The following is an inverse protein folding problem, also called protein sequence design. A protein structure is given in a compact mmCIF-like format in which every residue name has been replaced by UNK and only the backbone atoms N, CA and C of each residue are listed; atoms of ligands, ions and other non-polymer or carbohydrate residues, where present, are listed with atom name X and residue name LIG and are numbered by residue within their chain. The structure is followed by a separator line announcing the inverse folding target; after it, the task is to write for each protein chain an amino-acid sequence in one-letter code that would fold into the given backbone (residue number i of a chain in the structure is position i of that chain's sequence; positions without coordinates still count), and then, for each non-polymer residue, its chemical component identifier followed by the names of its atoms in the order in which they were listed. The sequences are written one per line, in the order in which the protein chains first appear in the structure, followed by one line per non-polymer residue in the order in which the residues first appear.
data_IF_530302235601
#
_entry.id   IF_530302235601
#
_cell.length_a   1.000
_cell.length_b   1.000
_cell.length_c   1.000
_cell.angle_alpha   90.00
_cell.angle_beta   90.00
_cell.angle_gamma   90.00
#
_symmetry.space_group_name_H-M   'P 1'
#
loop_
_entity.id
_entity.type
_entity.pdbx_description
1 polymer ?
#
# COMPACT_ATOMS: atom_id res chain seq x y z
N UNK A 1 14.40 -21.14 0.79
CA UNK A 1 14.86 -21.86 -0.34
C UNK A 1 15.28 -20.48 -1.07
N UNK A 2 14.01 -19.55 -1.25
CA UNK A 2 13.45 -18.89 -2.31
C UNK A 2 14.32 -17.41 -2.12
N UNK A 3 14.87 -17.14 -0.67
CA UNK A 3 15.64 -15.98 -0.31
C UNK A 3 16.93 -16.49 -0.77
N UNK A 4 17.57 -17.56 -0.82
CA UNK A 4 18.78 -17.72 -1.03
C UNK A 4 19.18 -18.28 -2.58
N UNK A 5 17.98 -18.47 -3.37
CA UNK A 5 17.75 -18.98 -5.05
C UNK A 5 18.10 -17.46 -5.25
N UNK A 6 17.22 -16.87 -4.91
CA UNK A 6 17.19 -14.92 -5.47
C UNK A 6 18.45 -14.64 -5.18
N UNK A 7 19.52 -14.76 -4.08
CA UNK A 7 20.45 -14.41 -3.90
C UNK A 7 21.39 -14.87 -4.94
N UNK A 8 21.76 -16.27 -5.76
CA UNK A 8 22.41 -16.45 -6.56
C UNK A 8 22.27 -16.09 -7.99
N UNK A 9 20.89 -15.50 -7.79
CA UNK A 9 20.67 -14.59 -9.50
C UNK A 9 21.57 -13.70 -9.61
N UNK A 10 22.70 -14.03 -10.60
CA UNK A 10 23.36 -12.39 -11.12
C UNK A 10 22.55 -11.61 -11.40
N UNK A 11 21.29 -11.46 -12.00
CA UNK A 11 20.57 -10.52 -13.01
C UNK A 11 19.94 -9.37 -11.60
N UNK A 12 20.01 -9.69 -10.52
CA UNK A 12 19.34 -9.41 -9.73
C UNK A 12 20.11 -7.95 -8.87
N UNK A 13 19.77 -6.79 -9.14
CA UNK A 13 20.48 -5.31 -8.43
C UNK A 13 20.76 -5.57 -6.85
N UNK A 14 19.78 -6.37 -6.43
CA UNK A 14 19.46 -5.84 -5.06
C UNK A 14 19.64 -7.01 -4.19
N UNK A 15 20.67 -7.69 -5.04
CA UNK A 15 20.68 -9.53 -3.71
C UNK A 15 21.11 -9.17 -2.84
N UNK A 16 22.20 -7.81 -2.75
CA UNK A 16 22.84 -7.74 -1.61
C UNK A 16 21.77 -7.06 -0.29
N UNK A 17 21.08 -6.57 -0.80
CA UNK A 17 19.60 -6.03 -0.03
C UNK A 17 19.08 -7.34 1.09
N UNK A 18 18.61 -8.35 0.71
CA UNK A 18 18.24 -9.51 0.38
C UNK A 18 18.22 -9.81 2.22
N UNK A 19 19.73 -10.02 2.07
CA UNK A 19 19.51 -10.03 3.67
C UNK A 19 19.37 -9.35 4.99
N UNK A 20 19.93 -8.31 4.83
CA UNK A 20 19.56 -7.14 5.63
C UNK A 20 18.10 -6.40 5.82
N UNK A 21 17.58 -6.48 4.59
CA UNK A 21 16.31 -6.35 4.72
C UNK A 21 15.31 -7.37 4.73
N UNK A 22 15.46 -8.38 5.14
CA UNK A 22 14.66 -9.58 5.70
C UNK A 22 14.91 -9.64 7.53
N UNK A 23 16.72 -9.15 7.61
CA UNK A 23 16.79 -8.96 9.72
C UNK A 23 15.92 -7.96 9.68
N UNK A 24 15.84 -6.88 9.18
CA UNK A 24 15.21 -5.28 9.32
C UNK A 24 13.88 -6.12 10.10
N UNK A 25 13.75 -6.16 8.54
CA UNK A 25 11.85 -6.42 8.44
C UNK A 25 11.27 -7.47 9.79
N UNK A 26 12.29 -8.69 9.95
CA UNK A 26 11.51 -9.66 11.19
C UNK A 26 12.05 -8.94 12.67
N UNK A 27 12.97 -7.96 12.53
CA UNK A 27 13.31 -7.45 14.26
C UNK A 27 12.11 -6.33 14.15
N UNK A 28 11.38 -5.52 13.02
CA UNK A 28 10.35 -4.85 13.23
C UNK A 28 9.32 -5.94 13.42
N UNK A 29 8.59 -7.20 12.78
CA UNK A 29 7.68 -7.54 13.53
C UNK A 29 7.44 -7.77 15.03
N UNK A 30 8.63 -8.29 15.28
CA UNK A 30 9.09 -8.30 16.90
C UNK A 30 8.39 -7.16 17.54
N UNK A 31 9.30 -5.84 17.15
CA UNK A 31 8.45 -5.41 17.72
C UNK A 31 7.34 -4.41 17.55
N UNK A 32 6.67 -4.53 16.36
CA UNK A 32 5.02 -4.50 16.31
C UNK A 32 4.27 -5.50 16.97
N UNK A 33 4.73 -6.81 17.04
CA UNK A 33 4.43 -7.76 18.29
C UNK A 33 3.96 -7.29 19.78
N UNK A 34 5.27 -6.92 19.97
CA UNK A 34 5.70 -6.38 21.58
C UNK A 34 5.00 -4.80 21.85
N UNK A 35 4.48 -4.16 20.81
CA UNK A 35 4.13 -2.77 20.71
C UNK A 35 2.64 -3.18 21.03
N UNK A 36 1.74 -3.90 20.18
CA UNK A 36 0.71 -4.16 20.23
C UNK A 36 0.24 -5.18 21.82
N UNK A 37 1.21 -5.97 22.26
CA UNK A 37 1.34 -6.42 23.54
C UNK A 37 1.06 -5.61 24.67
N UNK A 38 2.09 -4.40 24.18
CA UNK A 38 2.19 -3.73 25.55
C UNK A 38 1.68 -2.29 25.96
N UNK A 39 1.15 -1.91 24.45
CA UNK A 39 0.18 -0.58 24.08
C UNK A 39 -1.49 -0.79 24.46
N UNK A 40 -1.68 -2.03 23.80
CA UNK A 40 -3.14 -2.70 23.89
C UNK A 40 -3.18 -3.94 24.61
N UNK A 41 -2.44 -4.21 25.37
CA UNK A 41 -2.44 -5.65 26.04
C UNK A 41 -2.95 -6.91 25.39
N UNK A 42 -3.81 -7.71 25.78
CA UNK A 42 -4.44 -9.01 25.04
C UNK A 42 -5.46 -8.26 23.75
N UNK A 43 -5.75 -7.11 24.01
CA UNK A 43 -6.74 -6.83 23.06
C UNK A 43 -6.69 -5.34 21.30
N UNK A 44 -5.24 -5.78 21.14
CA UNK A 44 -4.92 -4.70 19.89
C UNK A 44 -5.37 -6.12 18.91
N UNK A 45 -5.11 -5.71 17.68
CA UNK A 45 -5.98 -6.47 16.40
C UNK A 45 -4.23 -7.52 15.74
N UNK A 46 -3.93 -7.29 16.42
CA UNK A 46 -2.59 -8.44 15.67
C UNK A 46 -2.84 -9.63 16.79
N UNK A 47 -3.17 -9.32 18.38
CA UNK A 47 -3.11 -10.93 18.85
C UNK A 47 -4.95 -11.21 18.91
N UNK A 48 -5.75 -10.28 18.78
CA UNK A 48 -6.90 -11.03 18.53
C UNK A 48 -7.08 -11.95 16.85
N UNK A 49 -6.34 -11.17 16.09
CA UNK A 49 -6.37 -12.09 15.08
C UNK A 49 -5.23 -13.56 15.39
N UNK A 50 -4.13 -13.63 16.04
CA UNK A 50 -3.93 -14.69 16.58
C UNK A 50 -4.96 -15.51 17.45
N UNK A 51 -5.39 -15.27 18.33
CA UNK A 51 -6.05 -16.32 19.24
C UNK A 51 -7.45 -16.57 18.60
N UNK A 52 -7.83 -16.03 17.51
CA UNK A 52 -9.21 -16.40 16.75
C UNK A 52 -8.70 -17.11 16.16
N UNK A 53 -7.33 -17.24 15.33
CA UNK A 53 -7.03 -18.06 14.34
C UNK A 53 -6.44 -19.25 15.27
N UNK A 54 -5.54 -19.10 16.28
CA UNK A 54 -5.41 -20.19 17.21
C UNK A 54 -6.57 -21.49 17.52
N UNK A 55 -7.78 -20.86 18.09
CA UNK A 55 -8.88 -21.72 18.33
C UNK A 55 -9.61 -21.96 16.81
N UNK A 56 -9.34 -21.22 15.74
CA UNK A 56 -9.57 -22.12 14.53
C UNK A 56 -8.50 -22.90 14.00
N UNK A 57 -7.62 -23.19 14.45
CA UNK A 57 -6.50 -24.11 14.07
C UNK A 57 -6.74 -25.37 15.00
N UNK A 58 -7.16 -25.25 16.14
CA UNK A 58 -7.87 -26.44 16.91
C UNK A 58 -8.72 -27.41 16.10
N UNK A 59 -9.47 -26.22 15.59
CA UNK A 59 -10.79 -27.40 15.02
C UNK A 59 -10.16 -27.78 14.12
N UNK A 60 -9.33 -27.82 13.47
CA UNK A 60 -8.83 -28.57 12.36
C UNK A 60 -8.19 -29.59 13.13
N UNK A 61 -7.99 -29.76 13.74
CA UNK A 61 -6.99 -31.46 14.45
C UNK A 61 -7.96 -32.10 15.18
N UNK A 62 -9.21 -31.29 15.64
CA UNK A 62 -10.23 -32.29 15.93
C UNK A 62 -11.51 -32.78 15.02
N UNK A 63 -11.64 -32.03 13.95
CA UNK A 63 -12.74 -31.89 13.21
C UNK A 63 -12.37 -31.42 11.90
N UNK A 64 -10.99 -32.38 10.90
CA UNK A 64 -10.47 -31.65 9.57
C UNK A 64 -12.14 -31.32 8.50
N UNK A 65 -12.93 -31.84 8.69
CA UNK A 65 -13.86 -31.37 7.59
C UNK A 65 -14.55 -30.63 7.88
N UNK A 66 -15.25 -30.17 9.20
CA UNK A 66 -15.85 -29.13 9.36
C UNK A 66 -14.97 -27.77 9.13
N UNK A 67 -13.80 -27.58 9.26
CA UNK A 67 -12.45 -27.01 9.17
C UNK A 67 -12.42 -26.45 8.06
N UNK A 68 -12.35 -27.52 6.68
CA UNK A 68 -12.71 -27.08 5.27
C UNK A 68 -13.71 -26.72 4.81
N UNK A 69 -15.04 -27.17 5.26
CA UNK A 69 -16.01 -26.47 5.30
C UNK A 69 -16.16 -24.98 5.16
N UNK A 70 -15.82 -24.57 6.53
CA UNK A 70 -15.16 -23.73 7.58
C UNK A 70 -14.75 -22.02 6.67
N UNK A 71 -13.54 -22.82 6.08
CA UNK A 71 -12.16 -22.11 5.29
C UNK A 71 -13.12 -22.10 3.82
N UNK A 72 -13.59 -22.91 3.20
CA UNK A 72 -13.55 -22.69 1.89
C UNK A 72 -15.43 -22.37 1.54
N UNK A 73 -16.51 -22.74 2.63
CA UNK A 73 -18.00 -22.27 2.28
C UNK A 73 -18.00 -21.34 3.17
N UNK A 74 -17.75 -20.98 4.07
CA UNK A 74 -18.03 -20.06 5.66
C UNK A 74 -18.99 -20.72 5.99
N UNK A 75 -19.50 -22.28 5.89
CA UNK A 75 -20.12 -23.30 6.06
C UNK A 75 -20.04 -22.83 8.10
N UNK A 76 -21.17 -22.50 8.74
CA UNK A 76 -20.65 -22.44 10.57
C UNK A 76 -21.25 -23.60 11.19
N UNK A 77 -20.61 -24.44 11.80
CA UNK A 77 -21.35 -25.01 13.12
C UNK A 77 -20.91 -24.00 14.14
N UNK A 78 -21.94 -24.12 15.42
CA UNK A 78 -21.68 -23.72 16.29
C UNK A 78 -20.63 -24.38 17.14
N UNK A 79 -19.28 -22.84 16.84
CA UNK A 79 -17.61 -23.53 17.69
C UNK A 79 -18.19 -22.86 19.33
N UNK A 80 -19.21 -24.14 20.26
CA UNK A 80 -19.93 -23.42 21.53
C UNK A 80 -18.21 -22.72 22.26
N UNK A 81 -16.88 -22.14 22.23
CA UNK A 81 -15.90 -21.75 22.52
C UNK A 81 -15.23 -20.58 21.99
N UNK A 82 -15.62 -20.48 20.57
CA UNK A 82 -15.07 -19.28 20.11
C UNK A 82 -14.70 -17.97 21.19
N UNK A 83 -14.16 -17.26 21.44
CA UNK A 83 -13.88 -16.26 22.18
C UNK A 83 -15.04 -14.83 21.69
N UNK A 84 -14.65 -14.79 20.39
CA UNK A 84 -15.04 -13.61 19.09
C UNK A 84 -16.60 -13.89 18.72
N UNK A 85 -17.55 -13.76 19.46
CA UNK A 85 -19.10 -14.10 18.74
C UNK A 85 -19.05 -13.30 17.45
N UNK A 86 -18.65 -12.36 17.30
CA UNK A 86 -19.16 -11.21 16.31
C UNK A 86 -18.09 -11.08 15.01
N UNK A 87 -17.30 -12.08 15.39
CA UNK A 87 -15.92 -12.19 14.57
C UNK A 87 -16.77 -12.52 12.74
N UNK A 88 -17.94 -12.83 12.68
CA UNK A 88 -18.82 -13.45 12.02
C UNK A 88 -19.71 -12.13 10.96
N UNK A 89 -19.73 -11.81 11.56
CA UNK A 89 -20.34 -9.82 10.41
C UNK A 89 -18.30 -9.38 10.33
N UNK A 90 -17.66 -9.80 10.84
CA UNK A 90 -16.48 -8.99 10.45
C UNK A 90 -15.89 -9.88 9.14
N UNK A 91 -16.11 -9.69 7.46
CA UNK A 91 -16.17 -10.65 6.90
C UNK A 91 -14.30 -10.31 6.67
N UNK A 92 -13.80 -9.30 6.66
CA UNK A 92 -12.29 -8.70 6.18
C UNK A 92 -11.33 -9.49 7.49
N UNK A 93 -12.03 -9.47 8.67
CA UNK A 93 -11.36 -10.06 9.85
C UNK A 93 -11.34 -11.43 9.72
N UNK A 94 -12.58 -12.34 9.48
CA UNK A 94 -12.39 -13.38 9.05
C UNK A 94 -11.68 -13.94 8.34
N UNK A 95 -11.76 -13.58 7.14
CA UNK A 95 -10.47 -14.05 5.91
C UNK A 95 -9.27 -13.98 6.19
N UNK A 96 -8.52 -12.97 7.68
CA UNK A 96 -7.20 -12.87 7.88
C UNK A 96 -7.11 -13.85 9.11
N UNK A 97 -7.86 -14.33 9.36
CA UNK A 97 -8.08 -15.51 10.80
C UNK A 97 -8.22 -16.71 10.07
N UNK A 98 -8.77 -16.69 9.13
CA UNK A 98 -8.49 -18.14 8.28
C UNK A 98 -7.06 -18.63 7.10
N UNK A 99 -6.77 -17.43 7.13
CA UNK A 99 -5.35 -17.18 6.18
C UNK A 99 -4.07 -17.84 7.89
N UNK A 100 -4.06 -16.94 8.86
CA UNK A 100 -3.35 -17.24 9.83
C UNK A 100 -3.58 -18.78 10.59
N UNK A 101 -5.06 -19.17 10.44
CA UNK A 101 -5.19 -20.11 11.24
C UNK A 101 -4.74 -21.13 9.94
N UNK A 102 -4.23 -21.48 8.81
CA UNK A 102 -4.17 -22.29 8.02
C UNK A 102 -2.55 -22.24 8.10
N UNK A 103 -1.87 -20.74 8.66
CA UNK A 103 -0.53 -20.80 8.86
C UNK A 103 0.00 -21.53 10.36
N UNK A 104 -1.06 -21.50 11.24
CA UNK A 104 -1.01 -21.76 12.43
C UNK A 104 -0.85 -23.36 12.80
N UNK A 105 -1.62 -24.25 11.64
CA UNK A 105 -1.41 -25.45 11.37
C UNK A 105 0.51 -25.61 11.29
N UNK A 106 1.41 -24.74 10.74
CA UNK A 106 2.57 -24.90 10.24
C UNK A 106 3.41 -24.88 11.16
N UNK A 107 3.03 -23.70 12.37
CA UNK A 107 3.51 -22.67 13.38
C UNK A 107 3.52 -23.27 14.62
N UNK A 108 2.38 -24.14 14.95
CA UNK A 108 2.23 -24.76 15.52
C UNK A 108 1.45 -23.72 16.63
N UNK A 109 0.88 -22.77 16.37
CA UNK A 109 -0.01 -21.99 17.02
C UNK A 109 1.09 -20.36 17.54
N UNK A 110 2.48 -20.85 17.01
CA UNK A 110 3.14 -19.46 17.56
C UNK A 110 2.84 -18.33 16.77
N UNK A 111 2.52 -17.28 17.49
CA UNK A 111 2.46 -15.85 17.50
C UNK A 111 4.32 -14.82 16.75
N UNK A 112 5.24 -15.49 17.39
CA UNK A 112 6.35 -15.07 16.56
C UNK A 112 6.67 -15.59 15.03
N UNK A 113 6.22 -16.92 15.03
CA UNK A 113 6.44 -17.82 13.79
C UNK A 113 6.17 -17.57 13.01
N UNK A 114 4.29 -17.05 13.02
CA UNK A 114 3.31 -16.41 11.81
C UNK A 114 3.79 -15.02 11.87
N UNK A 115 3.94 -14.35 12.38
CA UNK A 115 4.94 -12.90 12.44
C UNK A 115 5.81 -12.52 11.44
N UNK A 116 6.86 -13.58 11.12
CA UNK A 116 8.05 -13.71 10.57
C UNK A 116 7.46 -14.56 9.19
N UNK A 117 6.84 -15.03 9.06
CA UNK A 117 6.34 -15.42 8.05
C UNK A 117 5.84 -14.29 6.86
N UNK A 118 4.72 -13.88 7.65
CA UNK A 118 3.93 -12.42 7.49
C UNK A 118 4.87 -11.24 7.19
N UNK A 119 5.73 -11.19 7.96
CA UNK A 119 7.04 -10.34 7.86
C UNK A 119 7.95 -10.18 6.04
N UNK A 120 7.88 -11.54 5.83
CA UNK A 120 9.09 -12.48 5.00
C UNK A 120 7.87 -12.58 3.27
N UNK A 121 6.55 -12.05 3.65
CA UNK A 121 5.77 -12.07 2.62
C UNK A 121 5.96 -10.28 2.21
N UNK A 122 5.56 -9.76 3.25
CA UNK A 122 5.47 -8.24 2.80
C UNK A 122 6.89 -7.68 2.56
N UNK A 123 8.52 -8.60 3.01
CA UNK A 123 9.36 -8.12 2.08
C UNK A 123 9.91 -8.22 1.30
N UNK A 124 8.86 -9.61 0.57
CA UNK A 124 9.19 -10.55 -1.04
C UNK A 124 8.58 -9.37 -1.69
N UNK A 125 7.11 -8.93 -1.72
CA UNK A 125 6.62 -8.45 -2.68
C UNK A 125 7.56 -6.72 -2.79
N UNK A 126 7.66 -6.37 -1.48
CA UNK A 126 8.50 -4.69 -1.34
C UNK A 126 10.24 -4.79 -2.24
N UNK A 127 10.44 -6.17 -2.25
CA UNK A 127 12.15 -6.21 -2.53
C UNK A 127 11.82 -6.55 -4.13
N UNK A 128 10.79 -7.39 -4.64
CA UNK A 128 10.60 -7.36 -5.96
C UNK A 128 10.13 -5.95 -6.88
N UNK A 129 9.91 -5.12 -5.90
CA UNK A 129 9.25 -3.96 -6.46
C UNK A 129 10.51 -2.97 -6.29
N UNK A 130 11.55 -2.97 -5.43
CA UNK A 130 12.58 -2.18 -5.52
C UNK A 130 13.30 -2.54 -6.58
N UNK A 131 13.76 -4.16 -6.77
CA UNK A 131 14.53 -4.35 -7.63
C UNK A 131 13.91 -4.25 -9.00
N UNK A 132 12.93 -4.11 -9.41
CA UNK A 132 12.50 -3.85 -10.43
C UNK A 132 12.09 -2.20 -11.02
N UNK A 133 12.26 -1.86 -10.04
CA UNK A 133 12.68 -0.16 -10.44
C UNK A 133 14.27 0.20 -10.67
N UNK A 134 15.15 -0.64 -9.60
CA UNK A 134 16.31 -0.65 -9.61
C UNK A 134 17.18 -0.77 -10.94
N UNK A 135 16.18 -1.87 -11.67
CA UNK A 135 16.58 -2.69 -12.96
C UNK A 135 16.29 -1.70 -14.27
N UNK A 136 14.91 -1.40 -13.94
CA UNK A 136 14.29 -0.50 -15.21
C UNK A 136 15.03 1.21 -14.87
N UNK A 137 14.97 1.75 -13.67
CA UNK A 137 16.06 3.05 -13.88
C UNK A 137 16.73 3.09 -12.61
N UNK A 138 18.45 2.51 -13.40
CA UNK A 138 19.49 2.70 -12.36
C UNK A 138 19.82 3.58 -11.92
N UNK A 139 19.44 4.79 -12.42
CA UNK A 139 19.52 5.97 -11.47
C UNK A 139 19.13 6.58 -10.07
N UNK A 140 17.65 5.81 -9.95
CA UNK A 140 16.86 5.69 -9.04
C UNK A 140 17.13 4.73 -7.75
N UNK A 141 17.88 3.68 -8.03
CA UNK A 141 19.07 2.60 -7.12
C UNK A 141 17.68 2.91 -5.88
N UNK A 142 18.86 4.11 -5.38
CA UNK A 142 19.30 4.66 -3.63
C UNK A 142 17.67 5.08 -3.55
N UNK A 143 16.81 5.33 -4.18
CA UNK A 143 15.73 6.00 -3.64
C UNK A 143 14.79 4.99 -3.34
N UNK A 144 14.66 3.56 -5.00
CA UNK A 144 14.22 2.45 -4.18
C UNK A 144 14.27 1.67 -3.14
N UNK A 145 15.99 1.74 -2.28
CA UNK A 145 16.32 0.71 -0.87
C UNK A 145 15.64 1.90 -0.28
N UNK A 146 15.39 3.03 0.28
CA UNK A 146 15.44 3.65 1.27
C UNK A 146 13.52 3.30 1.29
N UNK A 147 13.27 4.22 0.13
CA UNK A 147 11.41 4.00 0.37
C UNK A 147 10.53 2.65 0.41
N UNK A 148 11.33 1.60 0.03
CA UNK A 148 10.75 0.30 -0.35
C UNK A 148 11.12 -0.36 1.21
N UNK A 149 12.74 -0.26 1.11
CA UNK A 149 13.60 -1.73 2.31
C UNK A 149 13.95 -0.87 3.38
N UNK A 150 13.60 -0.01 3.76
CA UNK A 150 14.38 0.89 4.80
C UNK A 150 13.76 1.92 5.46
N UNK A 151 12.58 2.59 4.80
CA UNK A 151 12.05 3.69 5.58
C UNK A 151 11.42 3.26 6.63
N UNK A 152 11.03 3.74 7.35
CA UNK A 152 11.28 3.20 9.26
C UNK A 152 9.56 3.03 9.24
N UNK A 153 8.54 4.17 9.08
CA UNK A 153 6.76 3.58 9.26
C UNK A 153 6.51 2.65 7.88
N UNK A 154 7.54 2.48 6.95
CA UNK A 154 6.88 1.32 6.15
C UNK A 154 7.42 -0.14 7.17
N UNK A 155 8.65 0.08 6.85
CA UNK A 155 9.15 -1.48 7.51
C UNK A 155 8.33 -1.86 9.19
N UNK A 156 7.98 -0.69 9.87
CA UNK A 156 7.32 -0.99 10.79
C UNK A 156 5.70 -1.57 10.69
N UNK A 157 4.98 -1.09 10.21
CA UNK A 157 4.03 -0.79 9.95
C UNK A 157 3.19 -2.20 8.91
N UNK A 158 4.65 -2.49 8.26
CA UNK A 158 3.84 -3.76 7.18
C UNK A 158 4.99 -4.66 7.35
N UNK A 159 5.18 -5.08 8.85
CA UNK A 159 5.91 -6.06 9.57
C UNK A 159 5.12 -6.74 10.45
N UNK A 160 5.31 -7.73 10.64
CA UNK A 160 4.20 -9.13 12.14
C UNK A 160 3.23 -9.32 11.42
N UNK A 161 2.20 -9.55 12.38
CA UNK A 161 0.71 -10.68 12.54
C UNK A 161 -0.10 -9.22 11.90
N UNK A 162 -0.25 -8.88 10.61
CA UNK A 162 -0.91 -7.43 10.39
C UNK A 162 -1.39 -7.57 9.18
N UNK A 163 -3.08 -7.22 9.03
CA UNK A 163 -3.71 -7.06 7.22
C UNK A 163 -2.88 -6.12 6.29
N UNK A 164 -2.15 -5.00 7.06
CA UNK A 164 -1.09 -4.40 6.21
C UNK A 164 -0.11 -5.09 5.78
N UNK A 165 0.75 -6.22 6.17
CA UNK A 165 1.85 -6.83 5.69
C UNK A 165 1.38 -7.78 4.75
N UNK A 166 -0.21 -7.99 5.02
CA UNK A 166 -0.47 -9.10 3.48
C UNK A 166 -0.28 -7.81 2.86
N UNK A 167 -1.01 -7.01 2.93
CA UNK A 167 -1.84 -6.06 1.93
C UNK A 167 -0.68 -5.47 0.72
N UNK A 168 0.35 -4.64 1.67
CA UNK A 168 1.71 -4.35 0.80
C UNK A 168 2.40 -5.50 0.13
N UNK A 169 2.36 -6.28 0.34
CA UNK A 169 3.22 -7.21 0.03
C UNK A 169 2.76 -8.00 -1.62
N UNK A 170 1.19 -8.05 -1.53
CA UNK A 170 0.19 -7.91 -2.56
C UNK A 170 0.30 -6.77 -3.72
N UNK A 171 0.65 -5.45 -2.97
CA UNK A 171 0.62 -4.22 -3.74
C UNK A 171 2.16 -4.25 -4.59
N UNK A 172 3.08 -4.53 -3.65
CA UNK A 172 4.50 -4.33 -4.54
C UNK A 172 4.66 -5.68 -5.39
N UNK A 173 3.98 -6.60 -5.27
CA UNK A 173 3.91 -7.79 -6.44
C UNK A 173 3.28 -7.36 -7.63
N UNK A 174 1.92 -6.59 -7.18
CA UNK A 174 0.72 -6.39 -8.39
C UNK A 174 2.03 -5.35 -9.40
N UNK A 175 2.53 -4.65 -8.41
CA UNK A 175 3.24 -3.24 -9.01
C UNK A 175 4.45 -3.51 -9.91
N UNK A 176 4.82 -4.55 -8.96
CA UNK A 176 6.13 -5.18 -9.96
C UNK A 176 5.66 -6.16 -11.36
N UNK A 177 4.52 -6.81 -11.12
CA UNK A 177 4.24 -7.39 -12.79
C UNK A 177 3.76 -6.42 -13.20
N UNK A 178 3.10 -5.55 -12.83
CA UNK A 178 2.45 -4.26 -14.04
C UNK A 178 4.02 -3.72 -14.17
N UNK A 179 4.99 -3.08 -13.61
CA UNK A 179 5.71 -2.97 -13.83
C UNK A 179 7.01 -3.47 -15.27
N UNK A 180 7.01 -4.57 -15.29
CA UNK A 180 7.62 -6.13 -15.88
C UNK A 180 6.82 -5.85 -17.32
N UNK A 181 5.64 -5.98 -17.52
CA UNK A 181 4.62 -5.95 -18.39
C UNK A 181 4.93 -4.63 -19.44
N UNK A 182 4.74 -3.78 -18.19
CA UNK A 182 4.78 -2.39 -19.49
C UNK A 182 6.16 -1.79 -19.74
N UNK A 183 7.16 -2.01 -19.20
CA UNK A 183 8.41 -2.00 -19.45
C UNK A 183 9.03 -3.21 -19.98
N UNK A 184 9.03 -3.85 -20.86
CA UNK A 184 9.70 -5.33 -21.07
C UNK A 184 11.13 -5.35 -21.34
N UNK A 185 12.18 -5.39 -20.48
CA UNK A 185 13.25 -5.54 -20.92
C UNK A 185 13.34 -7.10 -21.69
N UNK A 186 13.08 -8.20 -22.12
CA UNK A 186 12.95 -8.88 -22.92
C UNK A 186 11.90 -9.29 -23.49
N UNK A 187 11.40 -9.96 -24.93
CA UNK A 187 10.05 -10.60 -25.21
C UNK A 187 9.60 -11.34 -24.36
N UNK A 188 8.78 -10.85 -23.98
CA UNK A 188 7.93 -11.68 -22.74
C UNK A 188 6.94 -13.25 -23.20
N UNK A 189 6.88 -14.45 -22.89
CA UNK A 189 6.94 -15.68 -23.00
C UNK A 189 5.22 -15.69 -22.76
N UNK A 190 4.28 -16.81 -23.32
CA UNK A 190 3.00 -16.81 -23.05
C UNK A 190 2.89 -17.20 -21.37
N UNK A 191 3.98 -17.98 -20.89
CA UNK A 191 4.30 -18.47 -19.37
C UNK A 191 4.21 -17.47 -18.51
N UNK A 192 4.79 -16.36 -19.03
CA UNK A 192 4.76 -14.79 -18.12
C UNK A 192 3.61 -14.63 -18.16
N UNK A 193 2.90 -14.12 -19.38
CA UNK A 193 1.70 -13.37 -19.37
C UNK A 193 0.77 -14.68 -18.56
N UNK A 194 0.50 -15.70 -18.88
CA UNK A 194 -0.48 -16.69 -17.85
C UNK A 194 0.04 -16.54 -16.49
N UNK A 195 1.27 -16.45 -15.75
CA UNK A 195 1.41 -16.64 -14.81
C UNK A 195 1.14 -14.63 -14.24
N UNK A 196 1.17 -14.07 -14.91
CA UNK A 196 0.94 -12.46 -14.40
C UNK A 196 -0.39 -12.17 -14.11
N UNK A 197 -1.52 -13.09 -14.95
CA UNK A 197 -2.76 -12.79 -15.05
C UNK A 197 -3.54 -13.42 -14.02
N UNK A 198 -3.01 -14.35 -13.62
CA UNK A 198 -3.19 -15.16 -12.16
C UNK A 198 -2.55 -14.52 -10.94
N UNK A 199 -1.30 -14.28 -10.68
CA UNK A 199 -1.23 -13.90 -9.83
C UNK A 199 -1.68 -12.14 -9.92
N UNK A 200 -2.00 -11.56 -11.05
CA UNK A 200 -3.26 -10.27 -10.92
C UNK A 200 -4.64 -10.29 -10.24
N UNK A 201 -4.63 -11.90 -10.90
CA UNK A 201 -6.44 -12.13 -10.33
C UNK A 201 -6.35 -12.41 -8.69
N UNK A 202 -5.29 -12.93 -8.51
CA UNK A 202 -5.45 -13.32 -6.73
C UNK A 202 -5.16 -12.01 -6.29
N UNK A 203 -4.06 -11.18 -6.42
CA UNK A 203 -3.84 -10.18 -5.79
C UNK A 203 -4.98 -8.93 -5.91
N UNK A 204 -6.31 -9.26 -6.62
CA UNK A 204 -7.35 -8.29 -7.01
C UNK A 204 -7.76 -8.66 -5.58
N UNK A 205 -8.38 -10.06 -5.52
CA UNK A 205 -9.38 -10.85 -4.84
C UNK A 205 -8.64 -10.88 -3.40
N UNK A 206 -7.32 -10.93 -2.79
CA UNK A 206 -7.07 -10.53 -1.58
C UNK A 206 -7.25 -9.29 -1.44
N UNK A 207 -6.59 -7.91 -2.17
CA UNK A 207 -6.44 -6.65 -1.61
C UNK A 207 -7.92 -6.27 -1.46
N UNK A 208 -9.22 -6.85 -2.27
CA UNK A 208 -10.82 -6.74 -1.95
C UNK A 208 -11.06 -7.21 -0.79
N UNK A 209 -10.54 -8.60 -0.19
CA UNK A 209 -11.29 -8.89 0.88
C UNK A 209 -10.49 -8.09 2.19
N UNK A 210 -8.89 -7.88 2.01
CA UNK A 210 -8.29 -7.21 3.06
C UNK A 210 -8.64 -6.03 3.30
N UNK A 211 -8.53 -4.95 1.91
CA UNK A 211 -8.39 -3.19 1.92
C UNK A 211 -8.84 -3.07 0.52
N UNK A 212 -10.57 -3.00 0.53
CA UNK A 212 -10.88 -2.93 -0.93
C UNK A 212 -10.80 -1.25 -1.48
N UNK A 213 -10.03 -0.38 -0.64
CA UNK A 213 -9.65 0.90 -1.00
C UNK A 213 -8.15 0.74 -1.63
N UNK A 214 -7.59 0.01 -0.82
CA UNK A 214 -6.31 0.10 -1.44
C UNK A 214 -6.16 -0.71 -3.13
N UNK A 215 -7.31 -1.77 -3.39
CA UNK A 215 -7.48 -2.12 -4.92
C UNK A 215 -8.50 -1.18 -5.65
N UNK A 216 -9.24 -0.27 -5.18
CA UNK A 216 -10.00 0.30 -6.09
C UNK A 216 -9.21 1.46 -6.30
N UNK A 217 -8.09 2.21 -5.45
CA UNK A 217 -7.20 3.00 -5.88
C UNK A 217 -5.58 2.45 -6.87
N UNK A 218 -5.40 1.83 -6.37
CA UNK A 218 -4.50 0.84 -7.03
C UNK A 218 -4.70 0.21 -8.74
N UNK A 219 -5.56 -0.42 -8.82
CA UNK A 219 -6.00 -0.91 -10.32
C UNK A 219 -6.92 -0.25 -10.91
N UNK A 220 -7.36 0.74 -11.16
CA UNK A 220 -7.87 1.99 -12.10
C UNK A 220 -6.43 2.41 -12.19
N UNK A 221 -5.62 3.36 -11.22
CA UNK A 221 -4.82 4.04 -11.72
C UNK A 221 -3.82 2.73 -12.87
N UNK A 222 -3.95 1.84 -12.60
CA UNK A 222 -2.37 0.59 -13.51
C UNK A 222 -3.29 0.22 -14.75
N UNK A 223 -4.94 0.20 -14.89
CA UNK A 223 -5.47 0.19 -15.92
C UNK A 223 -5.46 1.14 -16.96
N UNK A 224 -6.00 2.05 -16.31
CA UNK A 224 -5.86 3.71 -17.25
C UNK A 224 -4.59 3.80 -17.91
N UNK A 225 -3.26 3.72 -17.01
CA UNK A 225 -2.12 3.82 -17.96
C UNK A 225 -2.01 3.03 -18.66
N UNK A 226 -2.13 1.19 -18.89
CA UNK A 226 -2.56 0.31 -19.71
C UNK A 226 -3.20 0.59 -21.16
N UNK A 227 -4.17 1.62 -20.84
CA UNK A 227 -5.34 1.41 -21.65
C UNK A 227 -4.74 3.05 -22.57
N UNK A 228 -4.89 3.80 -21.94
CA UNK A 228 -3.81 5.41 -22.65
C UNK A 228 -2.30 4.66 -23.33
N UNK A 229 -1.71 4.44 -22.93
CA UNK A 229 -0.39 3.28 -23.62
C UNK A 229 -0.98 2.97 -24.93
N UNK A 230 -1.94 1.85 -24.64
CA UNK A 230 -2.59 1.30 -26.06
C UNK A 230 -3.34 1.89 -26.75
N UNK A 231 -4.02 2.62 -27.03
CA UNK A 231 -5.05 3.64 -27.18
C UNK A 231 -4.07 4.82 -28.16
N UNK A 232 -2.80 5.03 -27.68
CA UNK A 232 -2.56 6.20 -27.68
C UNK A 232 -1.05 5.16 -29.18
N UNK A 233 -1.23 4.05 -29.25
CA UNK A 233 -0.09 3.28 -30.14
C UNK A 233 -1.29 3.01 -31.44
N UNK A 234 -2.27 2.77 -30.97
CA UNK A 234 -3.40 2.46 -32.29
C UNK A 234 -3.73 4.23 -32.47
N UNK A 235 -4.24 5.16 -32.14
CA UNK A 235 -4.53 5.88 -32.77
C UNK A 235 -4.25 7.21 -33.33
N UNK A 236 -3.34 7.32 -33.10
CA UNK A 236 -2.02 8.13 -33.13
C UNK A 236 -0.51 7.65 -33.39
N UNK A 237 -0.04 6.70 -34.10
CA UNK A 237 1.32 5.67 -34.25
C UNK A 237 2.18 6.65 -34.78
N UNK A 238 2.05 7.43 -36.04
CA UNK A 238 2.73 8.41 -35.89
C UNK A 238 2.90 9.65 -35.44
N UNK A 239 2.18 10.13 -34.25
CA UNK A 239 2.25 11.63 -34.06
C UNK A 239 3.77 11.90 -33.36
N UNK A 240 4.28 12.93 -33.49
CA UNK A 240 5.27 13.82 -32.54
C UNK A 240 5.21 13.25 -31.18
N UNK A 241 6.37 13.14 -30.57
CA UNK A 241 6.36 12.62 -29.47
C UNK A 241 5.40 13.48 -28.16
N UNK A 242 5.48 14.82 -28.51
CA UNK A 242 5.02 15.62 -27.44
C UNK A 242 3.16 15.41 -27.38
N UNK A 243 3.05 15.37 -28.91
CA UNK A 243 1.46 15.22 -29.02
C UNK A 243 1.09 14.15 -28.27
N UNK A 244 2.32 13.05 -28.31
CA UNK A 244 1.66 11.55 -27.82
C UNK A 244 1.36 11.37 -26.24
N UNK A 245 2.56 12.51 -26.45
CA UNK A 245 2.56 12.76 -24.27
C UNK A 245 1.61 13.30 -24.01
N UNK A 246 0.76 14.28 -24.80
CA UNK A 246 -0.35 14.87 -24.22
C UNK A 246 -1.51 14.15 -24.03
N UNK A 247 -1.41 12.95 -25.76
CA UNK A 247 -2.87 12.10 -25.93
C UNK A 247 -2.85 11.13 -24.78
N UNK A 248 -1.65 11.08 -24.34
CA UNK A 248 -1.42 9.89 -23.10
C UNK A 248 -2.28 9.93 -21.73
N UNK A 249 -1.39 11.69 -21.54
CA UNK A 249 -2.56 12.05 -20.35
C UNK A 249 -4.26 12.44 -20.39
N UNK A 250 -4.56 12.60 -21.44
CA UNK A 250 -6.04 13.01 -21.66
C UNK A 250 -6.81 11.72 -21.65
N UNK A 251 -5.97 10.80 -22.40
CA UNK A 251 -6.77 9.57 -22.20
C UNK A 251 -6.69 8.52 -21.27
N UNK A 252 -5.72 8.97 -20.21
CA UNK A 252 -5.25 8.54 -19.20
C UNK A 252 -6.58 9.28 -17.70
N UNK A 253 -6.44 10.53 -18.12
CA UNK A 253 -7.52 10.89 -17.38
C UNK A 253 -9.21 10.40 -17.64
N UNK A 254 -9.04 10.36 -19.07
CA UNK A 254 -10.31 9.47 -19.71
C UNK A 254 -11.14 8.32 -18.82
N UNK A 255 -9.81 7.08 -19.60
CA UNK A 255 -10.20 6.06 -18.73
C UNK A 255 -10.40 5.79 -16.99
N UNK A 256 -9.42 6.88 -16.50
CA UNK A 256 -9.17 6.49 -14.98
C UNK A 256 -10.97 7.20 -14.36
N UNK A 257 -11.73 8.20 -15.28
CA UNK A 257 -12.77 8.60 -14.79
C UNK A 257 -14.06 7.78 -15.78
N UNK A 258 -13.62 7.40 -16.79
CA UNK A 258 -14.56 6.06 -17.60
C UNK A 258 -14.44 4.96 -16.40
N UNK A 259 -13.68 4.16 -15.78
CA UNK A 259 -13.37 3.07 -14.82
C UNK A 259 -13.98 3.54 -13.45
N UNK A 260 -13.82 4.61 -12.97
CA UNK A 260 -14.60 4.83 -11.85
C UNK A 260 -16.11 5.14 -11.81
N UNK A 261 -16.86 5.48 -12.92
CA UNK A 261 -17.86 5.24 -13.79
C UNK A 261 -17.96 4.21 -13.50
N UNK A 262 -17.52 3.18 -14.54
CA UNK A 262 -18.32 2.07 -15.04
C UNK A 262 -18.30 0.91 -12.87
N UNK A 263 -17.26 1.31 -12.56
CA UNK A 263 -16.83 0.61 -10.91
C UNK A 263 -18.44 0.94 -10.24
N UNK A 264 -18.43 2.53 -10.23
CA UNK A 264 -20.05 2.58 -9.51
C UNK A 264 -21.21 1.97 -9.90
N UNK A 265 -21.24 1.84 -11.47
CA UNK A 265 -22.76 1.20 -11.85
C UNK A 265 -22.72 -0.54 -11.48
N UNK A 266 -21.52 -1.28 -11.64
CA UNK A 266 -21.03 -2.65 -11.09
C UNK A 266 -21.38 -3.07 -10.27
N UNK A 267 -21.35 -2.64 -9.19
CA UNK A 267 -21.33 -3.33 -7.20
C UNK A 267 -21.97 -1.45 -6.74
N UNK A 268 -23.20 -2.42 -6.29
CA UNK A 268 -24.00 -1.48 -4.87
C UNK A 268 -22.74 -0.36 -3.72
N UNK A 269 -22.05 -1.16 -3.72
CA UNK A 269 -21.06 -0.65 -2.58
C UNK A 269 -20.21 0.67 -3.04
N UNK A 270 -20.02 0.44 -4.18
CA UNK A 270 -19.41 1.56 -5.14
C UNK A 270 -20.03 2.53 -5.78
N UNK A 271 -21.34 2.67 -5.83
CA UNK A 271 -22.29 3.64 -6.02
C UNK A 271 -22.03 4.70 -5.11
N UNK A 272 -22.12 6.40 -5.80
CA UNK A 272 -21.14 7.07 -5.14
C UNK A 272 -21.86 7.95 -4.07
N UNK A 273 -23.31 7.67 -4.21
CA UNK A 273 -23.81 7.47 -2.72
C UNK A 273 -23.18 7.39 -1.78
N UNK A 274 -23.82 6.30 -1.67
CA UNK A 274 -23.25 4.51 -0.56
C UNK A 274 -21.81 4.76 -0.32
N UNK A 275 -20.61 5.16 -1.38
CA UNK A 275 -19.82 4.96 -0.91
C UNK A 275 -19.26 6.52 -0.03
N UNK A 276 -20.32 7.41 -0.44
CA UNK A 276 -19.79 8.59 0.15
C UNK A 276 -20.55 8.67 1.63
N UNK A 277 -21.28 7.48 2.25
CA UNK A 277 -22.46 7.73 3.11
C UNK A 277 -21.14 6.56 4.14
N UNK A 278 -20.52 5.25 3.32
CA UNK A 278 -19.81 4.49 3.79
C UNK A 278 -18.83 5.46 4.30
N UNK A 279 -18.31 6.17 3.58
CA UNK A 279 -16.87 6.65 4.53
C UNK A 279 -17.10 7.45 5.33
N UNK A 280 -18.00 7.98 5.16
CA UNK A 280 -18.70 8.90 6.74
C UNK A 280 -18.98 8.66 7.62
N UNK A 281 -19.99 7.26 7.48
CA UNK A 281 -20.27 6.14 8.51
C UNK A 281 -18.62 5.42 9.24
N UNK A 282 -17.46 5.21 8.05
CA UNK A 282 -16.19 4.96 9.10
C UNK A 282 -15.74 6.10 9.72
N UNK A 283 -15.70 7.39 9.47
CA UNK A 283 -15.07 8.40 9.66
C UNK A 283 -15.96 8.82 10.92
N UNK A 284 -17.31 8.49 11.70
CA UNK A 284 -17.69 9.09 12.30
C UNK A 284 -17.63 7.86 13.50
N UNK A 285 -17.61 6.48 13.04
CA UNK A 285 -17.04 5.52 14.10
C UNK A 285 -15.79 5.33 14.62
N UNK A 286 -14.81 6.09 13.65
CA UNK A 286 -13.41 6.16 13.88
C UNK A 286 -13.34 7.85 15.35
N UNK A 287 -14.12 8.26 14.47
CA UNK A 287 -13.81 9.68 15.76
C UNK A 287 -14.48 9.29 17.10
N UNK A 288 -15.59 8.48 17.18
CA UNK A 288 -16.22 8.17 18.45
C UNK A 288 -15.24 7.91 19.61
N UNK A 289 -14.41 6.62 18.66
CA UNK A 289 -13.87 5.76 19.36
C UNK A 289 -12.53 6.66 19.84
N UNK A 290 -11.83 7.93 19.52
CA UNK A 290 -11.13 8.28 19.29
C UNK A 290 -10.70 9.60 20.88
N UNK A 291 -9.36 9.97 20.92
CA UNK A 291 -9.24 10.39 22.16
C UNK A 291 -9.57 12.03 21.11
N UNK A 292 -10.13 12.89 21.49
CA UNK A 292 -10.25 14.04 20.74
C UNK A 292 -8.37 14.93 20.48
N UNK A 293 -7.35 14.55 21.26
CA UNK A 293 -6.45 15.36 21.02
C UNK A 293 -5.65 14.39 19.85
N UNK A 294 -6.07 13.35 19.46
CA UNK A 294 -5.18 12.45 18.05
C UNK A 294 -6.50 12.26 17.11
N UNK A 295 -7.03 13.17 17.11
CA UNK A 295 -8.43 13.32 15.80
C UNK A 295 -7.42 14.37 15.10
N UNK A 296 -8.40 14.58 13.70
CA UNK A 296 -8.30 15.34 12.55
C UNK A 296 -9.57 16.38 12.73
N UNK A 297 -9.75 17.24 12.69
CA UNK A 297 -10.95 18.02 13.05
C UNK A 297 -11.91 18.76 11.77
N UNK A 298 -12.15 18.33 11.21
CA UNK A 298 -12.73 18.91 9.73
C UNK A 298 -13.75 20.03 10.19
N UNK A 299 -13.83 20.83 8.61
CA UNK A 299 -14.99 22.22 8.66
C UNK A 299 -16.76 21.69 8.76
N UNK A 300 -17.49 22.00 9.42
CA UNK A 300 -18.54 21.46 9.30
C UNK A 300 -19.33 22.54 7.99
N UNK A 301 -19.95 21.77 7.17
CA UNK A 301 -20.60 22.69 6.28
C UNK A 301 -21.77 21.74 6.07
N UNK A 302 -22.90 22.50 6.59
CA UNK A 302 -24.43 22.01 6.52
C UNK A 302 -24.76 21.85 7.86
N UNK A 303 -26.26 21.17 8.36
CA UNK A 303 -27.27 21.31 8.87
C UNK A 303 -26.57 19.67 9.55
N UNK A 304 -26.95 19.05 10.91
CA UNK A 304 -26.66 18.32 11.92
C UNK A 304 -26.02 18.14 12.59
N UNK A 305 -25.68 16.96 13.60
CA UNK A 305 -24.44 16.99 14.46
C UNK A 305 -23.07 16.58 14.49
N UNK A 306 -22.88 16.35 13.21
CA UNK A 306 -21.41 15.88 12.33
C UNK A 306 -20.90 16.71 12.22
N UNK A 307 -19.03 16.51 12.32
CA UNK A 307 -18.22 16.97 11.47
C UNK A 307 -18.18 17.21 9.61
N UNK A 308 -18.45 16.32 9.31
CA UNK A 308 -18.51 15.65 8.31
C UNK A 308 -19.82 15.05 7.47
N UNK A 309 -20.43 15.63 6.40
CA UNK A 309 -21.54 14.87 5.94
C UNK A 309 -21.45 14.10 4.52
N UNK A 310 -22.12 13.44 4.28
CA UNK A 310 -22.04 12.22 3.05
C UNK A 310 -22.58 13.45 1.13
N UNK A 311 -22.57 14.59 2.17
CA UNK A 311 -23.02 15.15 0.96
C UNK A 311 -21.27 15.98 0.03
N UNK A 312 -21.59 15.81 -1.23
CA UNK A 312 -20.27 16.04 -1.94
C UNK A 312 -19.33 17.38 -1.56
N UNK A 313 -20.24 18.50 -1.68
CA UNK A 313 -19.83 19.63 -1.53
C UNK A 313 -18.68 19.60 0.20
N UNK A 314 -19.17 18.97 1.27
CA UNK A 314 -18.57 19.15 2.36
C UNK A 314 -17.18 18.01 2.59
N UNK A 315 -17.94 16.75 1.69
CA UNK A 315 -15.95 16.12 1.54
C UNK A 315 -15.21 16.76 0.66
N UNK A 316 -15.64 17.72 -0.56
CA UNK A 316 -14.79 18.44 -1.25
C UNK A 316 -14.20 19.83 -0.56
N UNK A 317 -14.81 20.23 0.38
CA UNK A 317 -14.21 21.30 0.81
C UNK A 317 -13.30 20.62 2.08
N UNK A 318 -13.33 19.72 2.35
CA UNK A 318 -12.74 19.07 3.44
C UNK A 318 -11.54 18.30 2.72
N UNK A 319 -11.79 18.18 1.63
CA UNK A 319 -10.07 17.27 0.72
C UNK A 319 -8.98 18.06 0.95
N UNK A 320 -8.54 19.38 0.78
CA UNK A 320 -7.19 19.62 0.73
C UNK A 320 -7.20 19.92 2.61
N UNK A 321 -7.49 19.84 3.38
CA UNK A 321 -7.15 19.72 4.36
C UNK A 321 -6.81 18.35 4.84
N UNK A 322 -7.65 17.20 4.36
CA UNK A 322 -7.34 15.61 4.48
C UNK A 322 -6.27 15.42 3.73
N UNK A 323 -5.99 16.37 2.59
CA UNK A 323 -5.00 15.87 1.73
C UNK A 323 -3.65 15.83 2.45
N UNK A 324 -3.45 17.06 3.00
CA UNK A 324 -2.19 17.67 4.07
C UNK A 324 -2.13 16.59 5.26
N UNK A 325 -3.28 16.51 5.97
CA UNK A 325 -3.19 15.62 7.06
C UNK A 325 -2.97 14.01 7.06
N UNK A 326 -3.38 13.64 5.55
CA UNK A 326 -3.09 12.04 4.90
C UNK A 326 -1.80 11.97 4.91
N UNK A 327 -1.01 13.04 3.84
CA UNK A 327 0.20 13.13 3.71
C UNK A 327 1.25 13.05 4.84
N UNK A 328 0.85 14.53 6.22
CA UNK A 328 2.35 15.00 6.62
C UNK A 328 1.85 14.82 8.30
N UNK A 329 0.12 14.45 8.60
CA UNK A 329 0.48 14.49 10.20
C UNK A 329 0.45 13.09 10.80
N UNK A 330 0.68 13.05 11.79
CA UNK A 330 0.81 13.76 12.90
C UNK A 330 2.16 15.26 12.53
N UNK A 331 1.92 16.10 12.91
CA UNK A 331 3.24 17.29 13.01
C UNK A 331 3.94 16.78 14.29
N UNK A 332 5.02 17.48 14.44
CA UNK A 332 6.01 17.37 15.54
C UNK A 332 5.21 17.56 16.76
N UNK A 333 4.70 19.14 16.41
CA UNK A 333 3.71 19.82 17.42
C UNK A 333 2.71 19.48 18.25
N UNK A 334 2.39 18.38 17.17
CA UNK A 334 0.78 17.20 18.00
C UNK A 334 1.36 16.44 18.90
N UNK A 335 2.25 16.06 18.98
CA UNK A 335 2.80 15.10 19.51
C UNK A 335 2.29 14.95 20.77
N UNK A 336 1.58 14.30 21.56
CA UNK A 336 0.98 14.15 23.42
C UNK A 336 2.22 13.16 23.69
N UNK A 337 2.58 11.86 23.15
CA UNK A 337 3.55 11.10 23.43
C UNK A 337 4.31 10.49 22.35
N UNK A 338 5.04 9.38 22.65
CA UNK A 338 6.77 9.19 22.44
C UNK A 338 6.55 8.40 21.30
N UNK A 339 5.24 7.69 20.53
CA UNK A 339 4.86 7.44 19.23
C UNK A 339 4.19 8.22 18.03
N UNK A 340 3.49 9.13 18.64
CA UNK A 340 3.12 10.53 17.89
C UNK A 340 4.18 10.93 17.63
N UNK A 341 5.26 11.34 18.89
CA UNK A 341 6.30 12.46 18.18
C UNK A 341 7.40 11.67 17.37
N UNK A 342 7.90 10.19 17.37
CA UNK A 342 8.17 9.71 16.31
C UNK A 342 7.65 9.76 14.89
N UNK A 343 6.93 9.47 14.90
CA UNK A 343 5.73 9.89 13.95
C UNK A 343 5.62 11.24 13.16
N UNK A 344 5.76 12.11 13.71
CA UNK A 344 6.08 13.54 13.76
C UNK A 344 7.26 14.11 13.26
N UNK A 345 8.28 13.01 13.30
CA UNK A 345 9.60 13.32 13.29
C UNK A 345 9.65 13.20 11.36
N UNK A 346 9.27 11.79 11.41
CA UNK A 346 9.18 10.94 10.09
C UNK A 346 8.63 12.12 9.19
N UNK A 347 7.64 12.24 9.78
CA UNK A 347 6.63 13.57 8.86
C UNK A 347 7.19 14.96 8.99
N UNK A 348 7.64 15.44 9.56
CA UNK A 348 9.11 16.57 9.56
C UNK A 348 10.08 16.21 8.15
N UNK A 349 10.87 14.82 8.45
CA UNK A 349 11.65 14.72 7.42
C UNK A 349 11.04 14.11 5.88
N UNK A 350 9.99 14.18 6.02
CA UNK A 350 9.09 13.77 4.35
C UNK A 350 8.55 15.27 4.07
N UNK A 351 8.39 16.07 4.91
CA UNK A 351 7.87 17.86 4.45
C UNK A 351 9.46 18.02 3.91
N UNK A 352 10.03 18.18 4.34
CA UNK A 352 11.87 18.63 4.20
C UNK A 352 12.02 18.25 2.95
N UNK A 353 11.69 16.71 2.44
CA UNK A 353 12.17 15.93 1.50
C UNK A 353 11.42 16.07 0.21
N UNK A 354 10.20 16.99 0.39
CA UNK A 354 8.95 17.60 -0.87
C UNK A 354 9.83 19.06 -0.91
N UNK A 355 9.86 19.67 0.05
CA UNK A 355 10.69 21.27 0.02
C UNK A 355 11.82 20.92 -0.96
N UNK A 356 12.64 20.05 -0.63
CA UNK A 356 13.92 19.81 -1.13
C UNK A 356 13.74 19.05 -2.63
N UNK A 357 12.58 18.84 -3.06
CA UNK A 357 12.30 18.22 -4.65
C UNK A 357 11.77 19.09 -5.23
N UNK A 358 10.91 20.23 -4.38
CA UNK A 358 10.19 21.47 -5.58
C UNK A 358 11.04 21.99 -6.27
N UNK A 359 12.05 22.65 -4.84
CA UNK A 359 13.57 23.15 -5.02
C UNK A 359 14.32 22.99 -6.24
N UNK A 360 14.68 21.62 -6.09
CA UNK A 360 15.22 20.44 -7.18
C UNK A 360 14.56 20.60 -8.75
N UNK A 361 13.48 20.70 -8.33
CA UNK A 361 12.60 20.82 -10.08
C UNK A 361 12.59 22.18 -10.63
N UNK A 362 12.56 22.86 -9.89
CA UNK A 362 12.52 24.36 -10.21
C UNK A 362 14.15 24.41 -10.63
N UNK A 363 15.24 24.57 -10.02
CA UNK A 363 16.46 24.61 -10.34
C UNK A 363 16.97 23.88 -11.69
N UNK A 364 17.11 23.03 -11.54
CA UNK A 364 17.63 21.63 -12.84
C UNK A 364 16.59 21.34 -13.65
N UNK A 365 15.87 22.21 -14.31
CA UNK A 365 14.57 22.68 -15.22
C UNK A 365 14.33 21.31 -15.79
N UNK A 366 13.87 20.18 -14.81
CA UNK A 366 13.27 19.11 -14.99
C UNK A 366 14.98 18.64 -16.53
N UNK A 367 15.20 18.87 -16.42
CA UNK A 367 16.88 18.21 -17.53
C UNK A 367 17.15 16.86 -16.92
N UNK A 368 17.20 16.31 -15.55
CA UNK A 368 17.84 15.59 -14.88
C UNK A 368 17.21 14.33 -14.80
N UNK A 369 15.68 14.29 -15.34
CA UNK A 369 14.98 13.02 -15.46
C UNK A 369 14.89 12.86 -16.71
N UNK A 370 15.84 11.72 -17.38
CA UNK A 370 15.61 11.45 -18.67
C UNK A 370 14.62 10.57 -19.18
N UNK A 371 13.75 11.43 -19.06
CA UNK A 371 12.34 11.42 -19.50
C UNK A 371 12.75 11.10 -21.46
N UNK A 372 13.55 11.75 -21.83
CA UNK A 372 14.12 11.40 -23.41
C UNK A 372 14.36 9.41 -23.44
N UNK A 373 15.00 8.85 -22.83
CA UNK A 373 15.41 7.81 -22.80
C UNK A 373 14.02 6.71 -22.68
N UNK A 374 13.16 7.27 -21.70
CA UNK A 374 11.79 6.75 -21.32
C UNK A 374 10.81 7.27 -21.49
N UNK A 375 9.68 7.30 -22.59
CA UNK A 375 8.15 8.12 -22.76
C UNK A 375 7.37 8.11 -21.97
N UNK A 376 7.45 6.32 -21.18
CA UNK A 376 6.43 5.70 -20.68
C UNK A 376 6.50 6.26 -18.97
N UNK A 377 7.48 7.20 -18.88
CA UNK A 377 7.40 7.53 -16.80
C UNK A 377 6.70 8.27 -16.61
N UNK A 378 6.53 9.23 -17.67
CA UNK A 378 5.65 10.88 -17.08
C UNK A 378 4.30 10.12 -16.75
N UNK A 379 3.71 9.20 -17.69
CA UNK A 379 2.37 8.76 -17.53
C UNK A 379 2.60 7.87 -15.77
N UNK A 380 3.81 6.80 -15.59
CA UNK A 380 3.94 6.08 -15.08
C UNK A 380 4.13 7.12 -13.19
N UNK A 381 4.86 8.23 -13.06
CA UNK A 381 4.36 9.23 -11.99
C UNK A 381 3.28 9.67 -11.81
N UNK A 382 2.21 10.38 -13.20
CA UNK A 382 1.48 11.29 -13.48
C UNK A 382 0.09 9.79 -12.71
N UNK A 383 0.21 8.48 -12.83
CA UNK A 383 -0.88 7.40 -11.91
C UNK A 383 -0.19 7.19 -10.39
N UNK A 384 1.35 7.16 -10.32
CA UNK A 384 1.77 7.09 -9.18
C UNK A 384 1.48 8.08 -7.74
N UNK A 385 1.10 9.30 -8.54
CA UNK A 385 0.60 10.81 -7.54
C UNK A 385 -0.75 10.52 -7.61
N UNK A 386 -1.45 10.12 -8.56
CA UNK A 386 -2.82 10.11 -8.81
C UNK A 386 -2.92 9.24 -7.54
N UNK A 387 -2.65 7.74 -7.46
CA UNK A 387 -2.60 6.79 -6.49
C UNK A 387 -2.32 7.19 -4.71
N UNK A 388 -1.21 7.89 -5.10
CA UNK A 388 -0.53 8.64 -3.29
C UNK A 388 -2.00 9.61 -3.50
N UNK A 389 -2.65 10.81 -4.15
CA UNK A 389 -3.34 11.29 -3.52
C UNK A 389 -4.82 10.90 -3.69
N UNK A 390 -4.88 10.08 -3.78
CA UNK A 390 -6.15 9.44 -3.62
C UNK A 390 -6.62 9.03 -2.07
N UNK A 391 -5.80 8.31 -2.47
CA UNK A 391 -5.52 7.06 -0.98
C UNK A 391 -4.90 8.07 0.35
N UNK A 392 -4.55 8.98 0.14
CA UNK A 392 -4.15 10.48 1.29
C UNK A 392 -5.49 10.78 1.33
N UNK A 393 -6.14 11.21 0.67
CA UNK A 393 -7.13 11.89 1.20
C UNK A 393 -8.67 10.92 1.36
N UNK A 394 -8.73 9.95 0.34
CA UNK A 394 -9.84 9.00 1.50
C UNK A 394 -9.69 8.39 2.93
N UNK A 395 -8.05 8.04 3.03
CA UNK A 395 -7.80 7.60 4.34
C UNK A 395 -7.87 8.50 5.75
N UNK A 396 -7.81 10.05 5.63
CA UNK A 396 -7.46 10.62 6.29
C UNK A 396 -9.28 11.34 6.25
N UNK A 397 -9.98 10.91 5.09
CA UNK A 397 -11.50 11.08 5.58
C UNK A 397 -11.90 10.33 5.85
N UNK A 398 -11.55 9.12 5.82
CA UNK A 398 -12.45 7.69 6.27
C UNK A 398 -11.74 7.33 7.89
N UNK A 399 -10.31 7.97 8.25
CA UNK A 399 -10.19 7.56 9.23
C UNK A 399 -9.11 8.60 9.92
N UNK A 400 -10.07 9.79 10.89
CA UNK A 400 -9.71 10.97 11.35
C UNK A 400 -8.66 10.65 12.04
N UNK A 401 -8.18 9.44 13.00
CA UNK A 401 -7.95 9.12 14.15
C UNK A 401 -6.43 8.83 13.50
N UNK A 402 -5.27 9.64 14.09
CA UNK A 402 -3.46 10.42 13.88
C UNK A 402 -2.83 8.88 13.71
N UNK A 403 -3.13 7.91 14.88
CA UNK A 403 -2.62 6.60 14.92
C UNK A 403 -2.85 5.52 14.25
N UNK A 404 -4.40 5.36 13.87
CA UNK A 404 -4.96 4.65 12.75
C UNK A 404 -4.50 5.03 11.27
N UNK A 405 -4.21 6.13 11.16
CA UNK A 405 -4.14 7.14 9.45
C UNK A 405 -2.52 6.57 10.06
N UNK A 406 -1.54 7.08 10.98
CA UNK A 406 -0.39 6.50 10.58
C UNK A 406 -0.05 5.13 9.63
N UNK A 407 -0.57 4.12 10.31
CA UNK A 407 -0.95 2.74 10.02
C UNK A 407 -1.34 2.43 8.69
N UNK A 408 -2.23 2.70 8.01
CA UNK A 408 -2.95 2.99 6.91
C UNK A 408 -2.28 4.03 6.04
N UNK A 409 -1.46 4.41 6.18
CA UNK A 409 -0.59 5.38 5.17
C UNK A 409 0.54 4.55 4.47
N UNK A 410 0.86 3.29 5.48
CA UNK A 410 1.53 1.90 4.56
C UNK A 410 1.09 1.45 3.00
N UNK A 411 0.08 1.61 2.98
CA UNK A 411 -0.09 1.51 1.37
C UNK A 411 0.08 2.45 0.47
N UNK A 412 0.46 3.71 0.63
CA UNK A 412 0.82 4.64 -0.24
C UNK A 412 2.44 5.42 -0.35
N UNK A 413 2.78 5.28 1.51
CA UNK A 413 4.09 5.63 1.46
C UNK A 413 5.16 5.28 1.25
N UNK A 414 5.45 3.92 0.44
CA UNK A 414 6.20 3.78 0.17
C UNK A 414 6.62 3.99 -1.27
N UNK A 415 5.63 4.58 -1.91
CA UNK A 415 5.32 5.44 -3.39
C UNK A 415 6.04 6.54 -3.22
N UNK A 416 4.98 7.58 -2.40
CA UNK A 416 5.42 8.96 -1.77
C UNK A 416 7.08 8.85 -1.29
N UNK A 417 7.74 8.17 -0.78
CA UNK A 417 9.15 8.38 0.11
C UNK A 417 10.07 7.77 -1.37
N UNK A 418 9.17 6.83 -2.42
CA UNK A 418 10.43 7.13 -3.94
C UNK A 418 10.26 8.18 -4.32
N UNK A 419 9.27 8.68 -4.44
CA UNK A 419 8.92 9.94 -5.63
C UNK A 419 9.64 11.10 -4.81
N UNK A 420 9.93 11.41 -3.73
CA UNK A 420 10.71 12.57 -3.09
C UNK A 420 12.37 12.24 -2.49
N UNK A 421 12.61 10.88 -3.08
CA UNK A 421 14.03 10.73 -2.81
C UNK A 421 14.54 10.75 -3.88
N UNK A 422 13.69 10.86 -5.43
CA UNK A 422 14.21 10.73 -6.39
C UNK A 422 16.08 11.81 -6.51
N UNK A 423 15.45 13.24 -6.27
CA UNK A 423 16.24 14.03 -6.71
C UNK A 423 17.91 14.14 -5.54
N UNK A 424 17.84 13.37 -4.94
CA UNK A 424 18.66 12.87 -3.87
C UNK A 424 19.50 11.61 -4.29
N UNK A 425 18.46 10.72 -5.34
CA UNK A 425 19.19 9.58 -5.44
C UNK A 425 19.98 10.11 -6.92
N UNK A 426 19.44 10.89 -7.70
CA UNK A 426 20.08 11.19 -8.91
C UNK A 426 21.48 12.41 -8.35
N UNK A 427 21.58 13.09 -7.35
CA UNK A 427 22.93 13.99 -6.81
C UNK A 427 23.94 12.62 -6.43
N UNK A 428 23.46 11.65 -5.58
CA UNK A 428 24.25 10.92 -5.27
C UNK A 428 24.68 9.95 -6.59
N UNK A 429 23.94 8.87 -7.35
CA UNK A 429 24.61 8.60 -8.49
C UNK A 429 25.39 9.22 -9.24
N UNK A 430 25.42 10.42 -9.38
CA UNK A 430 26.37 11.66 -10.01
C UNK A 430 27.54 12.03 -9.29
N UNK A 431 27.41 11.71 -8.09
CA UNK A 431 29.00 11.64 -7.14
C UNK A 431 29.26 10.10 -7.19
N UNK A 432 28.85 9.12 -7.07
CA UNK A 432 28.92 8.09 -7.31
C UNK A 432 30.13 7.29 -8.16
N UNK A 433 29.31 7.78 -9.44
CA UNK A 433 29.84 7.65 -10.64
C UNK A 433 31.40 8.28 -11.18
N UNK A 434 31.27 9.43 -10.70
CA UNK A 434 32.68 10.30 -10.56
C UNK A 434 33.75 9.77 -10.18
N UNK A 435 33.50 9.55 -8.86
CA UNK A 435 34.67 8.79 -7.82
C UNK A 435 35.16 7.24 -8.51
N UNK A 436 34.74 6.63 -9.37
CA UNK A 436 34.58 5.23 -10.18
C UNK A 436 35.73 5.35 -11.26
N UNK A 437 35.53 6.82 -11.86
CA UNK A 437 36.50 7.20 -12.90
C UNK A 437 38.05 7.93 -13.04
N UNK A 438 37.88 8.11 -11.20
CA UNK A 438 38.91 8.89 -10.97
C UNK A 438 39.62 7.39 -10.04
#
# INVERSE_FOLDING_TARGET
MVVVWKRNNQQAPLRAWIVPGVCLKILAGIAVGLFFQRYYGYGGDSWNIHYSATELSRVAWQNPLSYLRLLLFNEYYHIPHLSYPNMWEQPRYLFVVKLVSVLHLLTGTSYWLTSFYLSLFSFWGLWQLANTLTKQFPTTRWAAIAAFLLFPSVVFWSSGLQKESLAIGVIGWMVHQFLQAFLPSTKQSYAFWLKSSVLWWLGIAWLWQLKFYYMGGLVPVMLSIALAQLATRKLWPMAAATAQARNKLWLFVVFFAGLLWLASMLHPKLHLSQFMHVLVLNHNASFNFSNPDDVIHYARIGGGYFNITSAPSSLLYNTPLAFVSGLFRPFIWEANNKVKLLAGVENLWLMGLLCYAVVFLIKDKCRSIDTKQHPKLGLLLVGALTYITLLAVLLALASPNLGSLSRYKVGFLPFMAYLLHLPLSFSFHKWWTKRKKT
#
